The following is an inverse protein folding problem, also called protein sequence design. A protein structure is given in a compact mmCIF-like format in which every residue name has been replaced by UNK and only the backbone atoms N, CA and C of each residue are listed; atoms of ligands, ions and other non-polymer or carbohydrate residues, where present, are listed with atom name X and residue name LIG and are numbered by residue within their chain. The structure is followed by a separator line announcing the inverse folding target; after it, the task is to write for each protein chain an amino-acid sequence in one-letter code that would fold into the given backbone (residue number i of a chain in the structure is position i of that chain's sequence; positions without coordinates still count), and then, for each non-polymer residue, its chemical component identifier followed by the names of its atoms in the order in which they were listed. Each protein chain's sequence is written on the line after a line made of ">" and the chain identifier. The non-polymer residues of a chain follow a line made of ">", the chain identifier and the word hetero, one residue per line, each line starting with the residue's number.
data_IF_881475696632
#
_entry.id   IF_881475696632
#
_cell.length_a   1.000
_cell.length_b   1.000
_cell.length_c   1.000
_cell.angle_alpha   90.00
_cell.angle_beta   90.00
_cell.angle_gamma   90.00
#
_symmetry.space_group_name_H-M   'P 1'
#
loop_
_entity.id
_entity.type
_entity.pdbx_description
1 polymer ?
#
# COMPACT_ATOMS: atom_id res chain seq x y z
N UNK A 1 2.66 -34.09 -7.50
CA UNK A 1 1.34 -33.35 -7.92
C UNK A 1 1.40 -31.82 -7.79
N UNK A 2 1.39 -31.13 -8.99
CA UNK A 2 1.28 -29.88 -8.86
C UNK A 2 0.94 -29.27 -10.22
N UNK A 3 -0.57 -28.27 -9.30
CA UNK A 3 -1.77 -27.83 -9.86
C UNK A 3 -1.14 -26.67 -10.93
N UNK A 4 -1.38 -26.11 -12.26
CA UNK A 4 -1.63 -25.16 -13.11
C UNK A 4 -2.50 -24.22 -12.53
N UNK A 5 -2.78 -23.05 -12.72
CA UNK A 5 -4.01 -22.18 -12.53
C UNK A 5 -4.72 -22.28 -14.57
N UNK A 6 -5.84 -22.32 -14.86
CA UNK A 6 -6.51 -22.30 -15.72
C UNK A 6 -6.33 -20.82 -16.22
N UNK A 7 -6.56 -20.63 -17.65
CA UNK A 7 -6.61 -19.77 -18.30
C UNK A 7 -8.46 -19.86 -19.26
N UNK A 8 -8.98 -18.99 -19.55
CA UNK A 8 -10.03 -18.90 -20.09
C UNK A 8 -9.87 -18.48 -21.29
N UNK A 9 -10.63 -19.52 -22.27
CA UNK A 9 -10.81 -19.24 -23.86
C UNK A 9 -11.93 -18.32 -24.05
N UNK A 10 -12.02 -16.98 -24.99
CA UNK A 10 -12.89 -16.70 -25.47
C UNK A 10 -13.47 -17.15 -26.74
N UNK A 11 -15.18 -16.97 -26.64
CA UNK A 11 -16.12 -17.69 -27.27
C UNK A 11 -16.00 -17.05 -29.17
N UNK A 12 -16.81 -18.37 -29.72
CA UNK A 12 -16.78 -17.71 -31.08
C UNK A 12 -18.22 -17.38 -31.29
N UNK A 13 -18.29 -16.17 -32.09
CA UNK A 13 -19.79 -15.85 -32.66
C UNK A 13 -20.23 -16.78 -34.09
N UNK A 14 -21.44 -16.73 -34.28
CA UNK A 14 -22.17 -17.06 -34.83
C UNK A 14 -22.50 -16.70 -36.81
N UNK A 15 -22.63 -17.23 -37.82
CA UNK A 15 -22.77 -16.38 -38.93
C UNK A 15 -24.59 -16.96 -38.98
N UNK A 16 -25.36 -15.56 -39.68
CA UNK A 16 -26.33 -16.06 -40.05
C UNK A 16 -27.01 -16.07 -41.83
N UNK A 17 -27.59 -17.22 -42.15
CA UNK A 17 -28.04 -17.54 -43.21
C UNK A 17 -29.12 -16.56 -43.46
N UNK A 18 -28.99 -16.02 -44.97
CA UNK A 18 -30.04 -15.17 -45.54
C UNK A 18 -30.38 -15.66 -46.56
N UNK A 19 -31.94 -16.06 -46.41
CA UNK A 19 -32.94 -16.79 -47.42
C UNK A 19 -34.03 -15.03 -47.84
N UNK A 20 -33.98 -14.32 -48.67
CA UNK A 20 -35.02 -13.88 -48.90
C UNK A 20 -35.05 -13.58 -50.53
N UNK A 21 -36.06 -13.92 -51.45
CA UNK A 21 -36.97 -14.07 -52.90
C UNK A 21 -36.53 -13.31 -53.40
N UNK A 22 -35.94 -12.97 -54.71
CA UNK A 22 -35.79 -11.97 -55.80
C UNK A 22 -36.77 -11.86 -56.26
N UNK A 23 -37.60 -10.57 -56.09
CA UNK A 23 -38.94 -10.29 -57.23
C UNK A 23 -38.11 -9.32 -58.35
N UNK A 24 -38.91 -9.96 -59.51
CA UNK A 24 -38.98 -9.38 -60.60
C UNK A 24 -39.36 -8.00 -60.73
N UNK A 25 -38.96 -6.82 -61.57
CA UNK A 25 -39.50 -6.00 -62.49
C UNK A 25 -39.08 -6.18 -63.63
N UNK A 26 -39.73 -6.45 -64.82
CA UNK A 26 -39.67 -6.33 -66.36
C UNK A 26 -39.85 -4.68 -66.75
N UNK A 27 -38.29 -4.36 -67.78
CA UNK A 27 -38.63 -3.59 -68.59
C UNK A 27 -38.13 -4.09 -69.80
N UNK A 28 -38.38 -2.97 -70.89
CA UNK A 28 -38.72 -3.12 -72.19
C UNK A 28 -37.40 -3.50 -73.38
N UNK A 29 -37.98 -4.44 -74.17
CA UNK A 29 -36.71 -4.61 -75.77
C UNK A 29 -36.57 -3.01 -76.03
N UNK A 30 -35.06 -2.79 -76.45
CA UNK A 30 -34.83 -1.97 -77.75
C UNK A 30 -34.00 -2.65 -78.57
N UNK A 31 -35.30 -2.95 -79.54
CA UNK A 31 -34.33 -3.69 -80.47
C UNK A 31 -33.47 -2.30 -81.39
N UNK A 32 -32.76 -2.98 -82.33
CA UNK A 32 -31.77 -2.30 -83.65
C UNK A 32 -30.49 -1.62 -82.85
N UNK A 33 -29.10 -2.26 -83.23
CA UNK A 33 -28.99 -2.60 -84.60
C UNK A 33 -27.66 -3.64 -84.79
N UNK A 34 -27.95 -4.55 -85.31
CA UNK A 34 -26.54 -5.32 -85.27
C UNK A 34 -25.46 -4.51 -85.87
N UNK A 35 -24.03 -4.30 -86.09
CA UNK A 35 -22.67 -3.68 -86.62
C UNK A 35 -23.17 -5.24 -87.46
N UNK A 36 -23.15 -5.35 -88.91
CA UNK A 36 -22.43 -5.85 -90.07
C UNK A 36 -21.06 -6.59 -89.47
N UNK A 37 -20.64 -7.63 -89.34
CA UNK A 37 -19.42 -7.71 -90.29
C UNK A 37 -18.87 -7.45 -91.01
N UNK A 38 -18.42 -6.86 -91.62
CA UNK A 38 -17.25 -5.71 -92.53
C UNK A 38 -16.34 -5.25 -91.58
N UNK A 39 -14.80 -5.49 -92.33
CA UNK A 39 -13.74 -5.15 -92.12
C UNK A 39 -13.63 -3.81 -92.13
N UNK A 40 -13.47 -2.87 -91.04
CA UNK A 40 -11.77 -2.40 -90.52
C UNK A 40 -11.21 -2.20 -89.28
N UNK A 41 -11.07 -3.15 -87.94
CA UNK A 41 -11.07 -2.16 -87.20
C UNK A 41 -10.11 -1.34 -87.25
N UNK A 42 -10.55 0.17 -87.51
CA UNK A 42 -9.70 1.50 -87.53
C UNK A 42 -8.64 1.31 -86.68
N UNK A 43 -7.65 1.69 -87.39
CA UNK A 43 -6.62 1.86 -86.43
C UNK A 43 -6.41 2.97 -84.84
N UNK A 44 -7.50 3.75 -85.23
CA UNK A 44 -7.92 5.17 -84.31
C UNK A 44 -8.58 4.11 -83.15
N UNK A 45 -9.46 3.38 -83.42
CA UNK A 45 -10.35 2.54 -82.52
C UNK A 45 -9.35 1.49 -81.30
N UNK A 46 -8.19 0.83 -81.98
CA UNK A 46 -7.41 -0.06 -81.47
C UNK A 46 -6.59 1.15 -80.77
N UNK A 47 -6.01 1.79 -80.94
CA UNK A 47 -5.19 3.12 -80.37
C UNK A 47 -5.73 3.83 -79.23
N UNK A 48 -7.35 3.96 -79.15
CA UNK A 48 -7.97 4.72 -77.81
C UNK A 48 -7.99 3.27 -77.25
N UNK A 49 -8.36 2.25 -77.51
CA UNK A 49 -8.83 1.41 -76.61
C UNK A 49 -7.09 0.68 -76.30
N UNK A 50 -5.95 0.86 -76.74
CA UNK A 50 -4.86 0.45 -76.22
C UNK A 50 -4.26 2.00 -74.84
N UNK A 51 -4.50 3.45 -75.79
CA UNK A 51 -4.20 4.16 -74.97
C UNK A 51 -5.33 4.51 -73.18
N UNK A 52 -6.36 3.96 -73.20
CA UNK A 52 -7.39 3.57 -72.09
C UNK A 52 -6.79 2.88 -71.40
N UNK A 53 -6.47 1.45 -72.04
CA UNK A 53 -6.03 0.37 -71.40
C UNK A 53 -4.27 0.73 -70.18
N UNK A 54 -4.04 1.35 -70.75
CA UNK A 54 -2.56 2.26 -70.62
C UNK A 54 -2.72 3.22 -69.13
N UNK A 55 -3.93 4.03 -69.73
CA UNK A 55 -4.73 5.05 -68.69
C UNK A 55 -4.81 4.27 -67.58
N UNK A 56 -5.91 3.54 -67.71
CA UNK A 56 -6.55 2.51 -66.53
C UNK A 56 -5.63 1.71 -65.72
N UNK A 57 -4.61 1.00 -66.35
CA UNK A 57 -3.14 0.64 -65.91
C UNK A 57 -2.45 1.23 -64.97
N UNK A 58 -2.45 2.34 -65.08
CA UNK A 58 -1.30 3.50 -64.66
C UNK A 58 -2.80 4.04 -63.40
N UNK A 59 -3.61 4.18 -63.57
CA UNK A 59 -4.36 4.85 -62.67
C UNK A 59 -4.51 3.86 -61.50
N UNK A 60 -4.72 2.18 -61.62
CA UNK A 60 -4.87 0.92 -60.77
C UNK A 60 -3.24 0.94 -60.09
N UNK A 61 -2.37 1.28 -60.75
CA UNK A 61 -0.84 1.22 -59.94
C UNK A 61 -0.67 2.06 -59.18
N UNK A 62 -0.94 3.40 -59.25
CA UNK A 62 -0.70 4.82 -58.64
C UNK A 62 -1.86 4.64 -57.63
N UNK A 63 -3.43 4.12 -57.58
CA UNK A 63 -4.10 3.62 -56.21
C UNK A 63 -3.34 2.58 -55.18
N UNK A 64 -2.60 1.51 -55.66
CA UNK A 64 -2.18 0.69 -55.47
C UNK A 64 -1.13 1.25 -54.17
N UNK A 65 0.22 2.36 -54.93
CA UNK A 65 0.82 2.70 -54.43
C UNK A 65 0.36 3.99 -53.49
N UNK A 66 -0.47 4.77 -53.73
CA UNK A 66 -1.10 5.43 -52.73
C UNK A 66 -1.81 4.88 -51.64
N UNK A 67 -2.67 3.41 -51.78
CA UNK A 67 -3.07 2.94 -50.57
C UNK A 67 -1.72 2.48 -49.63
N UNK A 68 -1.00 1.86 -49.95
CA UNK A 68 0.70 1.26 -49.49
C UNK A 68 0.87 2.02 -48.75
N UNK A 69 1.33 3.59 -49.47
CA UNK A 69 1.51 4.93 -49.09
C UNK A 69 1.18 5.15 -47.67
N UNK A 70 -0.07 4.91 -48.03
CA UNK A 70 -1.45 5.63 -46.74
C UNK A 70 -1.39 4.83 -45.55
N UNK A 71 -1.33 3.50 -45.73
CA UNK A 71 -0.90 2.72 -44.81
C UNK A 71 0.53 2.49 -43.95
N UNK A 72 1.67 2.42 -44.36
CA UNK A 72 2.68 3.23 -44.24
C UNK A 72 2.89 4.12 -43.24
N UNK A 73 2.37 5.34 -43.85
CA UNK A 73 2.10 6.40 -43.12
C UNK A 73 1.34 6.68 -41.77
N UNK A 74 -0.15 5.59 -42.05
CA UNK A 74 -0.84 5.47 -40.42
C UNK A 74 0.24 4.58 -39.62
N UNK A 75 0.83 3.91 -39.87
CA UNK A 75 1.77 2.64 -38.81
C UNK A 75 2.98 4.05 -38.92
N UNK A 76 3.68 5.04 -39.22
CA UNK A 76 4.55 5.87 -39.00
C UNK A 76 3.98 6.50 -37.57
N UNK A 77 2.64 7.34 -38.20
CA UNK A 77 2.19 7.75 -37.16
C UNK A 77 1.51 7.13 -35.38
N UNK A 78 1.35 5.67 -35.66
CA UNK A 78 1.27 5.54 -34.36
C UNK A 78 2.73 4.96 -33.54
N UNK A 79 4.12 4.51 -34.22
CA UNK A 79 4.85 4.39 -33.89
C UNK A 79 5.57 6.08 -33.26
N UNK A 80 5.14 6.84 -33.75
CA UNK A 80 5.51 8.66 -33.29
C UNK A 80 5.01 8.45 -31.91
N UNK A 81 3.30 8.48 -32.17
CA UNK A 81 2.72 8.56 -30.81
C UNK A 81 2.92 7.16 -29.32
N UNK A 82 3.52 6.36 -30.13
CA UNK A 82 4.07 5.29 -28.95
C UNK A 82 5.45 6.10 -28.65
N UNK A 83 6.52 6.38 -29.53
CA UNK A 83 7.77 6.88 -28.74
C UNK A 83 7.27 8.37 -28.26
N UNK A 84 6.40 9.12 -28.31
CA UNK A 84 5.92 10.45 -27.71
C UNK A 84 5.30 9.85 -26.40
N UNK A 85 5.00 8.86 -25.99
CA UNK A 85 4.19 8.37 -24.65
C UNK A 85 5.43 7.52 -24.19
N UNK A 86 6.25 7.11 -24.59
CA UNK A 86 7.78 6.74 -24.13
C UNK A 86 8.56 7.65 -23.99
N UNK A 87 9.20 8.58 -23.99
CA UNK A 87 9.46 9.71 -23.59
C UNK A 87 8.90 10.61 -22.60
N UNK A 88 7.65 10.76 -22.73
CA UNK A 88 6.49 11.45 -21.06
C UNK A 88 7.04 10.42 -20.34
N UNK A 89 6.73 8.84 -20.57
CA UNK A 89 6.96 8.49 -19.50
C UNK A 89 7.88 8.36 -18.69
N UNK A 90 9.03 8.39 -19.55
CA UNK A 90 10.72 8.23 -19.29
C UNK A 90 11.05 9.71 -18.46
N UNK A 91 10.54 10.94 -19.06
CA UNK A 91 10.39 12.22 -18.08
C UNK A 91 10.04 12.30 -16.73
N UNK A 92 8.57 11.38 -16.27
CA UNK A 92 8.28 11.41 -15.14
C UNK A 92 8.53 10.31 -14.20
N UNK A 93 9.71 9.59 -14.94
CA UNK A 93 10.21 8.60 -14.05
C UNK A 93 11.45 9.40 -13.29
N UNK A 94 11.92 10.24 -14.21
CA UNK A 94 13.21 10.88 -14.42
C UNK A 94 12.99 11.89 -12.87
N UNK A 95 12.02 12.74 -12.99
CA UNK A 95 11.71 13.54 -12.34
C UNK A 95 11.14 12.90 -11.19
N UNK A 96 10.77 11.92 -11.01
CA UNK A 96 9.99 11.56 -9.75
C UNK A 96 11.35 10.65 -9.03
N UNK A 97 12.52 9.92 -9.66
CA UNK A 97 13.48 9.41 -9.04
C UNK A 97 14.27 10.76 -8.32
N UNK A 98 14.65 12.05 -9.11
CA UNK A 98 15.29 13.55 -8.40
C UNK A 98 14.12 13.16 -7.09
N UNK A 99 13.15 13.67 -7.11
CA UNK A 99 12.12 13.85 -5.86
C UNK A 99 12.65 12.39 -4.69
N UNK A 100 12.71 11.54 -5.19
CA UNK A 100 13.17 10.14 -4.27
C UNK A 100 14.52 10.16 -3.71
N UNK A 101 15.30 10.39 -4.90
CA UNK A 101 17.04 10.78 -3.83
C UNK A 101 16.83 12.20 -3.11
N UNK A 102 16.26 13.37 -3.41
CA UNK A 102 16.25 14.60 -1.86
C UNK A 102 15.94 14.34 -1.35
N UNK A 103 14.31 13.45 -1.37
CA UNK A 103 13.55 12.86 -0.22
C UNK A 103 14.62 12.29 0.75
N UNK A 104 15.15 11.06 0.14
CA UNK A 104 16.15 9.90 1.09
C UNK A 104 16.95 10.79 2.15
N UNK A 105 18.03 11.91 0.88
CA UNK A 105 18.74 12.61 1.57
C UNK A 105 18.78 13.38 2.36
N UNK A 106 17.43 14.52 2.26
CA UNK A 106 16.73 14.77 3.36
C UNK A 106 15.95 13.67 4.99
N UNK A 107 16.02 12.62 4.60
CA UNK A 107 15.54 11.51 5.53
C UNK A 107 17.17 10.87 6.09
N UNK A 108 17.98 10.92 5.55
CA UNK A 108 19.37 10.54 6.35
C UNK A 108 19.85 11.87 7.05
N UNK A 109 19.73 13.12 6.66
CA UNK A 109 19.90 14.30 7.27
C UNK A 109 19.67 14.37 8.49
N UNK A 110 17.82 13.85 8.31
CA UNK A 110 17.07 13.74 9.42
C UNK A 110 17.53 13.12 11.03
N UNK A 111 17.52 11.94 10.06
CA UNK A 111 18.29 10.38 11.34
C UNK A 111 19.82 11.04 11.41
N UNK A 112 20.44 11.69 10.54
CA UNK A 112 21.81 11.56 11.52
C UNK A 112 21.75 12.78 12.99
N UNK A 113 20.62 13.94 12.73
CA UNK A 113 20.41 15.24 13.93
C UNK A 113 20.48 14.17 14.82
N UNK A 114 19.35 13.10 14.47
CA UNK A 114 18.45 12.77 15.59
C UNK A 114 19.41 11.60 16.52
N UNK A 115 20.05 11.12 15.59
CA UNK A 115 21.35 9.79 16.16
C UNK A 115 22.38 11.11 17.62
N UNK A 116 22.41 11.88 16.40
CA UNK A 116 23.16 13.11 17.33
C UNK A 116 22.67 13.59 18.47
N UNK A 117 21.67 13.62 18.91
CA UNK A 117 20.97 14.11 19.89
C UNK A 117 20.50 13.02 20.98
N UNK A 118 20.27 11.90 20.34
CA UNK A 118 20.50 10.45 21.36
C UNK A 118 22.02 10.35 21.94
N UNK A 119 22.77 10.70 20.91
CA UNK A 119 23.91 10.74 21.56
C UNK A 119 24.30 11.56 22.61
N UNK A 120 23.99 12.71 22.69
CA UNK A 120 24.40 13.80 23.22
C UNK A 120 23.63 13.41 24.45
N UNK A 121 22.54 12.96 24.29
CA UNK A 121 21.23 12.57 25.47
C UNK A 121 22.09 11.33 26.32
N UNK A 122 22.50 10.67 25.60
CA UNK A 122 23.14 9.34 26.45
C UNK A 122 25.02 9.76 27.24
N UNK A 123 25.43 10.55 26.30
CA UNK A 123 26.82 10.75 27.26
C UNK A 123 26.31 11.57 28.61
N UNK A 124 25.11 12.35 28.36
CA UNK A 124 24.55 13.27 29.09
C UNK A 124 24.24 12.17 30.26
N UNK A 125 23.73 11.08 30.33
CA UNK A 125 23.18 10.33 30.94
C UNK A 125 24.06 8.79 31.95
N UNK A 126 25.26 9.36 31.25
CA UNK A 126 26.57 8.37 31.41
C UNK A 126 27.29 9.00 32.41
N UNK A 127 27.11 10.32 31.90
CA UNK A 127 27.85 11.23 33.50
C UNK A 127 27.23 11.55 34.38
N UNK A 128 25.89 11.30 34.63
CA UNK A 128 25.03 11.46 35.77
C UNK A 128 25.40 10.16 36.24
N UNK A 129 25.50 8.80 35.51
CA UNK A 129 25.27 7.69 35.96
C UNK A 129 25.97 7.11 37.31
N UNK A 130 26.57 7.57 38.02
CA UNK A 130 27.40 6.90 38.93
C UNK A 130 26.30 6.43 39.82
N UNK A 131 25.12 7.33 40.28
CA UNK A 131 23.90 7.09 41.12
C UNK A 131 22.80 6.94 41.18
N UNK A 132 22.32 6.58 39.54
CA UNK A 132 20.55 6.65 38.94
C UNK A 132 20.31 5.61 39.41
N UNK A 133 19.41 5.31 40.33
CA UNK A 133 18.48 3.93 40.87
C UNK A 133 17.48 4.23 40.28
N UNK A 134 17.11 2.98 39.53
CA UNK A 134 16.03 2.63 38.50
C UNK A 134 14.77 3.63 39.20
N UNK A 135 14.38 2.73 40.08
CA UNK A 135 13.26 3.22 40.57
C UNK A 135 13.09 4.86 40.57
N UNK A 136 14.13 6.06 40.16
CA UNK A 136 13.63 7.76 40.15
C UNK A 136 13.37 7.53 38.90
N UNK A 137 13.27 6.56 37.55
CA UNK A 137 12.97 7.08 36.56
C UNK A 137 11.32 7.03 35.90
N UNK A 138 10.43 6.43 37.03
CA UNK A 138 9.12 6.44 36.71
C UNK A 138 8.99 6.63 38.17
N UNK A 139 8.53 8.55 38.56
CA UNK A 139 7.63 8.65 39.49
C UNK A 139 6.53 9.19 39.45
N UNK A 140 5.42 9.00 40.90
CA UNK A 140 4.35 9.68 40.50
C UNK A 140 4.26 10.56 40.28
N UNK A 141 3.37 11.50 39.83
CA UNK A 141 3.47 13.10 39.07
C UNK A 141 3.64 13.99 40.56
N UNK A 142 3.02 13.42 41.50
CA UNK A 142 2.41 14.53 42.72
C UNK A 142 3.17 13.83 43.84
N UNK A 143 3.79 14.58 44.96
CA UNK A 143 4.63 13.64 46.41
C UNK A 143 3.11 13.00 47.07
N UNK A 144 1.88 13.58 47.01
CA UNK A 144 0.39 12.55 47.00
C UNK A 144 0.67 11.24 46.91
N UNK A 145 0.47 11.21 45.80
CA UNK A 145 0.36 9.79 44.63
C UNK A 145 2.09 8.99 44.95
N UNK A 146 3.16 10.14 45.00
CA UNK A 146 4.21 9.28 45.62
C UNK A 146 3.91 8.68 47.27
N UNK A 147 3.15 9.03 48.23
CA UNK A 147 2.98 8.64 49.44
C UNK A 147 2.01 7.82 49.05
N UNK A 148 1.13 7.52 48.17
CA UNK A 148 0.16 6.21 47.96
C UNK A 148 0.93 5.55 47.71
N UNK A 149 1.77 5.14 46.81
CA UNK A 149 2.62 3.95 46.52
C UNK A 149 2.87 3.37 47.60
N UNK A 150 4.13 4.56 48.16
CA UNK A 150 4.84 3.80 49.48
C UNK A 150 3.75 3.14 50.37
N UNK A 151 2.68 3.44 50.90
CA UNK A 151 1.98 3.28 51.85
C UNK A 151 0.91 2.05 51.26
N UNK A 152 0.67 1.45 49.80
CA UNK A 152 0.70 0.22 49.58
C UNK A 152 1.70 -0.75 49.22
N UNK A 153 3.27 -0.33 48.99
CA UNK A 153 3.93 -0.81 49.12
C UNK A 153 4.39 -1.76 50.75
N UNK A 154 4.58 -0.81 51.32
CA UNK A 154 4.45 -0.86 52.98
C UNK A 154 3.22 -2.16 53.34
N UNK A 155 2.03 -1.62 53.37
CA UNK A 155 1.32 -2.58 53.64
C UNK A 155 1.33 -4.04 53.09
N UNK A 156 1.18 -3.94 51.79
CA UNK A 156 1.70 -5.42 51.30
C UNK A 156 2.84 -6.16 51.92
N UNK A 157 3.99 -5.14 51.96
CA UNK A 157 4.79 -6.15 52.64
C UNK A 157 4.77 -6.31 54.24
N UNK A 158 4.28 -5.50 54.69
CA UNK A 158 3.57 -5.84 56.63
C UNK A 158 2.77 -7.36 56.21
N UNK A 159 2.33 -7.50 55.25
CA UNK A 159 1.08 -8.79 55.29
C UNK A 159 2.03 -10.12 54.85
N UNK A 160 3.29 -10.08 53.78
CA UNK A 160 4.02 -10.71 53.39
C UNK A 160 4.72 -11.23 55.03
N UNK A 161 4.78 -10.60 55.44
CA UNK A 161 5.87 -10.20 56.72
C UNK A 161 5.15 -11.23 57.75
N UNK A 162 4.17 -10.60 58.20
CA UNK A 162 3.23 -11.63 59.08
C UNK A 162 2.93 -13.10 58.43
N UNK A 163 2.24 -13.39 57.15
CA UNK A 163 2.55 -14.35 56.19
C UNK A 163 3.53 -15.47 57.20
N UNK A 164 4.59 -14.70 56.70
CA UNK A 164 5.98 -15.67 56.75
C UNK A 164 6.62 -16.08 58.00
N UNK A 165 6.19 -15.06 59.00
CA UNK A 165 5.68 -15.34 60.48
C UNK A 165 5.32 -16.64 60.91
N UNK A 166 4.04 -16.27 60.16
CA UNK A 166 3.22 -17.66 60.99
C UNK A 166 3.85 -19.18 59.94
N UNK A 167 4.30 -18.67 59.01
CA UNK A 167 4.89 -20.50 58.64
C UNK A 167 6.05 -20.70 59.48
N UNK A 168 7.18 -20.08 59.80
CA UNK A 168 8.16 -19.86 60.37
C UNK A 168 7.75 -20.45 61.75
N UNK A 169 7.15 -20.10 62.48
CA UNK A 169 6.52 -20.65 63.51
C UNK A 169 5.57 -21.82 63.96
N UNK A 170 5.33 -22.50 62.96
CA UNK A 170 4.94 -23.67 62.28
C UNK A 170 5.58 -24.78 61.46
N UNK A 171 7.29 -24.10 60.97
CA UNK A 171 8.09 -25.08 61.22
C UNK A 171 9.41 -25.00 62.39
N UNK A 172 8.97 -24.35 63.48
CA UNK A 172 9.60 -24.23 64.66
C UNK A 172 10.79 -23.82 64.63
N UNK A 173 11.00 -22.50 64.04
CA UNK A 173 11.78 -21.91 63.60
C UNK A 173 12.06 -20.43 65.10
N UNK A 174 10.66 -19.73 65.37
CA UNK A 174 10.67 -18.94 66.44
C UNK A 174 9.41 -19.58 67.22
N UNK A 175 9.54 -18.73 68.27
CA UNK A 175 8.91 -19.34 69.54
C UNK A 175 6.84 -18.45 69.41
N UNK A 176 6.17 -19.11 70.19
CA UNK A 176 4.59 -18.50 70.09
C UNK A 176 5.06 -17.02 70.70
N UNK A 177 5.67 -17.13 72.07
CA UNK A 177 6.15 -15.86 72.53
C UNK A 177 6.58 -14.37 71.37
N UNK A 178 7.47 -14.93 70.57
CA UNK A 178 8.22 -14.13 69.76
C UNK A 178 7.76 -13.86 68.65
N UNK A 179 6.73 -15.02 68.40
CA UNK A 179 5.77 -14.99 67.24
C UNK A 179 4.32 -13.67 67.68
N UNK A 180 3.59 -13.92 68.73
CA UNK A 180 2.83 -13.07 69.06
C UNK A 180 3.23 -11.56 69.22
N UNK A 181 4.53 -10.99 70.00
CA UNK A 181 5.04 -10.03 69.94
C UNK A 181 5.18 -9.39 68.62
N UNK A 182 5.69 -9.82 68.25
CA UNK A 182 6.26 -9.40 65.86
C UNK A 182 4.52 -9.03 65.91
N UNK A 183 3.97 -10.26 65.23
CA UNK A 183 2.68 -9.85 64.73
C UNK A 183 1.78 -8.55 65.23
N UNK A 184 1.99 -8.73 66.28
CA UNK A 184 0.90 -7.40 67.25
C UNK A 184 1.82 -6.17 67.10
N UNK A 185 3.07 -5.87 66.72
CA UNK A 185 3.05 -4.58 66.29
C UNK A 185 3.43 -4.55 65.21
N UNK A 186 3.75 -5.74 64.23
CA UNK A 186 3.18 -5.50 62.73
C UNK A 186 1.91 -5.05 62.60
N UNK A 187 1.01 -5.44 63.13
CA UNK A 187 -0.52 -5.46 62.84
C UNK A 187 -1.04 -4.07 63.34
N UNK A 188 -0.50 -3.55 64.69
CA UNK A 188 -0.63 -2.03 64.74
C UNK A 188 0.07 -0.83 63.46
N UNK A 189 1.12 -1.56 63.01
CA UNK A 189 1.81 -0.23 62.17
C UNK A 189 0.87 -0.46 60.64
N UNK A 190 0.34 -1.97 60.84
CA UNK A 190 -0.62 -2.04 59.03
C UNK A 190 -1.88 -1.16 59.46
N UNK A 191 -2.44 -1.00 60.68
CA UNK A 191 -3.76 0.04 61.05
C UNK A 191 -3.24 1.41 60.90
N UNK A 192 -2.48 1.62 61.29
CA UNK A 192 -1.80 2.91 60.98
C UNK A 192 -1.54 3.65 59.33
N UNK A 193 -0.63 2.75 58.41
CA UNK A 193 -0.96 2.64 57.80
C UNK A 193 -2.12 2.40 56.90
N UNK A 194 -3.31 2.07 56.82
CA UNK A 194 -4.67 1.60 56.10
C UNK A 194 -5.24 3.13 56.69
N UNK A 195 -5.13 3.61 57.92
CA UNK A 195 -6.22 4.49 58.43
C UNK A 195 -5.34 5.96 57.45
N UNK A 196 -4.00 5.95 57.36
CA UNK A 196 -3.41 6.89 56.66
C UNK A 196 -3.60 7.02 55.19
N UNK A 197 -3.92 5.45 54.35
CA UNK A 197 -3.94 5.62 52.86
C UNK A 197 -5.36 6.23 52.62
N UNK A 198 -6.70 5.31 53.70
CA UNK A 198 -7.55 5.89 53.56
C UNK A 198 -7.87 7.41 53.21
N UNK A 199 -7.08 8.62 54.58
CA UNK A 199 -6.81 9.60 53.58
C UNK A 199 -6.28 10.16 53.08
N UNK A 200 -5.44 9.61 52.69
CA UNK A 200 -4.46 9.99 51.39
C UNK A 200 -5.36 9.86 50.15
N UNK A 201 -6.41 8.63 49.76
CA UNK A 201 -7.01 8.85 48.82
C UNK A 201 -8.27 9.33 48.47
N UNK A 202 -8.64 9.70 49.82
CA UNK A 202 -10.11 11.04 50.06
C UNK A 202 -9.13 12.24 49.56
N UNK A 203 -8.65 12.90 49.92
CA UNK A 203 -7.57 13.90 49.55
C UNK A 203 -7.00 14.15 48.04
N UNK A 204 -6.70 12.36 47.77
CA UNK A 204 -6.50 12.81 45.94
C UNK A 204 -7.16 12.39 45.06
N UNK A 205 -8.93 12.57 45.73
CA UNK A 205 -9.81 12.72 44.85
C UNK A 205 -10.20 10.47 44.52
N UNK A 206 -9.69 9.85 45.65
CA UNK A 206 -9.90 8.25 44.93
C UNK A 206 -10.63 7.58 45.47
N UNK A 207 -11.27 6.75 45.00
CA UNK A 207 -12.09 5.93 45.84
C UNK A 207 -11.72 5.44 47.35
N UNK A 208 -12.99 5.55 48.72
CA UNK A 208 -12.14 5.39 49.68
C UNK A 208 -12.17 3.76 49.81
N UNK A 209 -12.89 2.97 49.03
CA UNK A 209 -12.70 2.01 49.42
C UNK A 209 -11.71 1.16 49.35
N UNK A 210 -11.35 0.52 50.26
CA UNK A 210 -9.83 -0.66 50.45
C UNK A 210 -10.83 -1.80 51.01
#
# INVERSE_FOLDING_TARGET
>A
QSSFPNYPYPGGVPFPATTSVQYYPSQPPVTTVGPSRDGTISEDTIRASLISAVSDKLRWRMKEEMDRAQAELNALKRTEEDLKKGHQKLEEMVTRLDQEVAEVDKNIELLKKKDEELSSALEKMESQSENNDIDEVIIPTAPLYKQILNLYAEENAIEDTIFYLGEALRRGVIDLDVFLKHVRLLSRKQFQLRALMQKARKTAGLSDLY
#
